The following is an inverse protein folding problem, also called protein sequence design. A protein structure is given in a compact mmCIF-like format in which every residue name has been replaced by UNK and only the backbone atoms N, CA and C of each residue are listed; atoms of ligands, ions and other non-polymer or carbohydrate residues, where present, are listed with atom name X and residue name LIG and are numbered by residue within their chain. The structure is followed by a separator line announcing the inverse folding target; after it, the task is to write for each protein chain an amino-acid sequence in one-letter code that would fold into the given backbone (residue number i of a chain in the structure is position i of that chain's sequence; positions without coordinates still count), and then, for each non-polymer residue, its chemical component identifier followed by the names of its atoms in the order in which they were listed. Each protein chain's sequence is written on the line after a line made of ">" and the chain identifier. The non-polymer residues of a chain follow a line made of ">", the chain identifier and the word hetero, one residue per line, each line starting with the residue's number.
data_IF_501105475904
#
_entry.id   IF_501105475904
#
_cell.length_a   1.000
_cell.length_b   1.000
_cell.length_c   1.000
_cell.angle_alpha   90.00
_cell.angle_beta   90.00
_cell.angle_gamma   90.00
#
_symmetry.space_group_name_H-M   'P 1'
#
loop_
_entity.id
_entity.type
_entity.pdbx_description
1 polymer ?
#
# COMPACT_ATOMS: atom_id res chain seq x y z
N UNK A 1 43.44 4.12 52.10
CA UNK A 1 42.89 5.47 51.15
C UNK A 1 42.16 5.10 49.96
N UNK A 2 41.22 4.64 50.58
CA UNK A 2 40.30 4.09 48.83
C UNK A 2 39.30 4.53 49.28
N UNK A 3 38.55 5.70 48.54
CA UNK A 3 37.46 6.53 48.10
C UNK A 3 36.56 5.55 47.95
N UNK A 4 35.14 5.09 48.05
CA UNK A 4 34.15 4.94 47.09
C UNK A 4 33.73 5.91 46.58
N UNK A 5 33.31 6.29 45.63
CA UNK A 5 32.92 7.46 44.99
C UNK A 5 31.09 6.86 44.62
N UNK A 6 30.66 7.53 44.93
CA UNK A 6 28.75 7.01 44.94
C UNK A 6 28.50 7.76 44.08
N UNK A 7 28.14 7.70 42.55
CA UNK A 7 27.23 8.14 41.77
C UNK A 7 25.77 7.98 41.70
N UNK A 8 25.27 9.37 42.58
CA UNK A 8 23.89 9.45 42.41
C UNK A 8 22.79 9.71 41.05
N UNK A 9 23.14 8.81 40.30
CA UNK A 9 22.22 9.64 39.07
C UNK A 9 20.71 9.48 39.41
N UNK A 10 20.53 10.39 39.28
CA UNK A 10 19.06 10.75 39.55
C UNK A 10 17.69 10.19 38.22
N UNK A 11 16.76 9.52 38.79
CA UNK A 11 15.99 8.81 38.15
C UNK A 11 15.39 9.24 36.93
N UNK A 12 14.78 9.02 35.77
CA UNK A 12 13.99 8.82 35.03
C UNK A 12 14.42 10.37 34.11
N UNK A 13 14.25 10.48 32.42
CA UNK A 13 12.96 9.89 31.81
C UNK A 13 13.66 9.03 31.14
N UNK A 14 14.23 7.74 30.93
CA UNK A 14 14.33 6.39 30.01
C UNK A 14 13.34 6.12 29.45
N UNK A 15 12.29 6.04 30.00
CA UNK A 15 11.00 5.82 29.53
C UNK A 15 10.31 6.92 28.08
N UNK A 16 10.38 8.18 28.50
CA UNK A 16 10.19 8.76 27.27
C UNK A 16 10.99 9.21 25.60
N UNK A 17 12.02 8.99 26.64
CA UNK A 17 13.39 8.57 24.80
C UNK A 17 12.86 7.31 24.54
N UNK A 18 12.59 6.10 25.35
CA UNK A 18 12.44 4.81 24.69
C UNK A 18 10.58 5.11 24.18
N UNK A 19 10.08 5.71 24.72
CA UNK A 19 8.31 5.90 24.05
C UNK A 19 8.70 7.14 22.44
N UNK A 20 9.60 8.09 22.83
CA UNK A 20 9.87 8.52 21.33
C UNK A 20 10.40 7.90 20.82
N UNK A 21 11.61 7.47 21.16
CA UNK A 21 12.03 6.02 19.83
C UNK A 21 11.30 4.83 19.73
N UNK A 22 10.41 4.44 19.78
CA UNK A 22 9.41 3.43 20.02
C UNK A 22 8.30 4.33 18.82
N UNK A 23 7.76 5.65 18.83
CA UNK A 23 7.04 6.30 17.78
C UNK A 23 7.73 6.82 17.03
N UNK A 24 9.11 6.48 17.00
CA UNK A 24 9.68 6.97 16.19
C UNK A 24 10.28 5.42 14.83
N UNK A 25 10.03 4.41 15.27
CA UNK A 25 10.35 3.04 15.17
C UNK A 25 8.70 2.43 14.82
N UNK A 26 7.47 3.24 15.05
CA UNK A 26 5.98 2.72 14.70
C UNK A 26 5.47 3.66 13.74
N UNK A 27 6.24 4.67 12.98
CA UNK A 27 5.73 5.27 11.98
C UNK A 27 6.56 5.49 11.26
N UNK A 28 7.74 4.48 10.51
CA UNK A 28 8.12 3.91 9.74
C UNK A 28 7.29 3.68 8.43
N UNK A 29 7.00 4.16 7.55
CA UNK A 29 6.43 3.52 6.44
C UNK A 29 7.09 3.28 5.63
N UNK A 30 6.60 1.93 4.82
CA UNK A 30 7.84 1.65 3.59
C UNK A 30 6.63 1.98 2.11
N UNK A 31 7.53 3.19 1.77
CA UNK A 31 7.20 3.61 0.20
C UNK A 31 8.42 3.10 -0.52
N UNK A 32 7.97 2.13 -1.50
CA UNK A 32 8.74 2.02 -2.47
C UNK A 32 8.60 1.32 -4.03
N UNK A 33 9.25 1.79 -5.18
CA UNK A 33 9.06 1.67 -6.01
C UNK A 33 10.38 0.64 -6.63
N UNK A 34 10.11 -0.58 -6.73
CA UNK A 34 11.14 -1.53 -6.78
C UNK A 34 11.02 -2.29 -8.62
N UNK A 35 12.17 -2.88 -9.14
CA UNK A 35 12.34 -3.66 -10.30
C UNK A 35 12.35 -5.17 -9.68
N UNK A 36 12.50 -5.41 -8.78
CA UNK A 36 12.78 -6.94 -8.05
C UNK A 36 11.29 -7.35 -7.75
N UNK A 37 10.94 -8.50 -7.91
CA UNK A 37 9.98 -8.97 -7.31
C UNK A 37 9.80 -8.98 -5.26
N UNK A 38 8.25 -8.47 -4.98
CA UNK A 38 8.02 -8.11 -3.91
C UNK A 38 7.77 -9.03 -2.84
N UNK A 39 8.63 -9.07 -1.83
CA UNK A 39 8.61 -9.69 -0.20
C UNK A 39 7.61 -9.54 0.45
N UNK A 40 6.55 -9.94 -0.12
CA UNK A 40 5.03 -9.97 0.40
C UNK A 40 5.42 -10.48 2.06
N UNK A 41 6.24 -11.88 2.43
CA UNK A 41 6.73 -12.24 3.80
C UNK A 41 7.40 -11.49 4.43
N UNK A 42 8.46 -10.88 4.46
CA UNK A 42 8.93 -9.92 5.21
C UNK A 42 8.28 -8.15 5.11
N UNK A 43 7.56 -8.08 4.25
CA UNK A 43 6.23 -6.74 4.29
C UNK A 43 5.48 -7.02 5.68
N UNK A 44 4.33 -8.26 5.28
CA UNK A 44 3.96 -8.84 6.57
C UNK A 44 4.78 -8.86 7.79
N UNK A 45 5.80 -9.57 7.98
CA UNK A 45 6.65 -9.32 9.34
C UNK A 45 6.76 -8.31 9.91
N UNK A 46 7.34 -7.09 8.91
CA UNK A 46 7.76 -6.30 9.34
C UNK A 46 6.41 -5.36 9.81
N UNK A 47 4.94 -5.77 9.20
CA UNK A 47 4.19 -4.83 9.67
C UNK A 47 3.46 -5.19 11.19
N UNK A 48 4.43 -6.23 11.74
CA UNK A 48 3.85 -6.85 12.95
C UNK A 48 4.21 -5.92 14.30
N UNK A 49 3.23 -5.33 14.83
CA UNK A 49 3.78 -4.50 15.76
C UNK A 49 2.97 -4.88 17.41
N UNK A 50 3.49 -4.77 18.59
CA UNK A 50 2.99 -5.22 20.27
C UNK A 50 1.32 -4.35 20.04
N UNK A 51 1.23 -3.20 19.24
CA UNK A 51 0.28 -2.11 19.63
C UNK A 51 -0.95 -3.07 18.38
N UNK A 52 -0.78 -3.29 17.81
CA UNK A 52 -1.58 -3.61 16.51
C UNK A 52 -2.33 -5.21 16.18
N UNK A 53 -3.48 -5.18 16.86
CA UNK A 53 -4.44 -6.60 16.25
C UNK A 53 -4.64 -7.05 15.42
N UNK A 54 -4.38 -6.11 14.31
CA UNK A 54 -4.66 -6.49 12.88
C UNK A 54 -3.52 -6.06 11.80
N UNK A 55 -3.41 -7.47 10.91
CA UNK A 55 -2.54 -6.19 9.60
C UNK A 55 -3.65 -6.93 8.28
N UNK A 56 -3.74 -6.22 7.32
CA UNK A 56 -4.57 -6.15 5.98
C UNK A 56 -3.41 -6.49 5.45
N UNK A 57 -3.21 -7.14 4.00
CA UNK A 57 -2.40 -7.61 2.86
C UNK A 57 -3.09 -7.16 2.03
N UNK A 58 -2.37 -6.50 1.22
CA UNK A 58 -3.04 -6.55 -0.63
C UNK A 58 -2.25 -6.88 -1.19
N UNK A 59 -2.36 -7.57 -2.10
CA UNK A 59 -1.65 -8.35 -2.92
C UNK A 59 -2.07 -8.02 -4.57
N UNK A 60 -1.40 -7.23 -5.69
CA UNK A 60 -2.30 -6.87 -7.12
C UNK A 60 -1.69 -8.22 -7.80
N UNK A 61 -1.90 -9.08 -8.03
CA UNK A 61 -1.53 -10.60 -9.39
C UNK A 61 -1.94 -10.23 -10.39
N UNK A 62 -0.83 -10.42 -11.63
CA UNK A 62 -0.71 -10.97 -12.46
C UNK A 62 -1.88 -11.99 -12.93
N UNK A 63 -3.00 -12.08 -13.74
CA UNK A 63 -3.79 -12.46 -14.62
C UNK A 63 -3.70 -12.84 -15.98
N UNK A 64 -4.38 -14.04 -16.53
CA UNK A 64 -3.94 -14.22 -17.70
C UNK A 64 -5.21 -13.96 -18.85
N UNK A 65 -5.43 -13.21 -18.26
CA UNK A 65 -7.00 -12.15 -19.00
C UNK A 65 -6.96 -10.70 -18.47
N UNK A 66 -7.38 -9.75 -19.28
CA UNK A 66 -7.13 -8.73 -19.31
C UNK A 66 -8.96 -8.45 -20.12
N UNK A 67 -9.37 -6.78 -20.35
CA UNK A 67 -10.44 -6.20 -20.38
C UNK A 67 -10.49 -6.40 -22.54
N UNK A 68 -11.32 -7.45 -22.61
CA UNK A 68 -10.92 -7.87 -24.27
C UNK A 68 -9.31 -8.47 -24.65
N UNK A 69 -8.97 -8.79 -23.89
CA UNK A 69 -7.75 -9.72 -24.55
C UNK A 69 -7.60 -11.24 -22.94
N UNK A 70 -7.84 -11.83 -23.81
CA UNK A 70 -7.75 -13.61 -23.50
C UNK A 70 -6.13 -13.47 -23.63
N UNK A 71 -5.54 -15.01 -22.71
CA UNK A 71 -4.31 -15.15 -22.91
C UNK A 71 -2.98 -14.50 -22.91
N UNK A 72 -2.93 -13.15 -21.62
CA UNK A 72 -2.48 -12.67 -21.50
C UNK A 72 -1.26 -13.57 -20.75
N UNK A 73 -0.25 -12.97 -21.27
CA UNK A 73 1.21 -14.18 -20.74
C UNK A 73 2.43 -13.03 -19.46
N UNK A 74 2.58 -11.65 -19.54
CA UNK A 74 2.89 -10.80 -18.96
C UNK A 74 2.33 -9.40 -19.07
N UNK A 75 2.81 -8.72 -18.28
CA UNK A 75 2.59 -6.81 -18.16
C UNK A 75 3.79 -7.14 -17.67
N UNK A 76 4.15 -5.47 -18.64
CA UNK A 76 5.44 -4.72 -18.46
C UNK A 76 4.70 -3.23 -17.80
N UNK A 77 5.43 -2.93 -16.50
CA UNK A 77 5.13 -1.33 -15.85
C UNK A 77 6.40 -0.66 -16.00
N UNK A 78 5.57 0.67 -16.23
CA UNK A 78 6.63 1.63 -16.43
C UNK A 78 6.40 2.76 -15.80
N UNK A 79 6.88 3.89 -15.39
CA UNK A 79 6.58 4.78 -14.36
C UNK A 79 7.65 6.00 -14.30
N UNK A 80 7.25 7.20 -14.51
CA UNK A 80 7.78 8.02 -13.85
C UNK A 80 8.54 8.27 -12.23
N UNK A 81 9.97 7.70 -12.30
CA UNK A 81 10.07 6.91 -10.57
C UNK A 81 9.68 8.27 -9.46
N UNK A 82 10.13 9.56 -10.00
CA UNK A 82 10.35 10.69 -8.78
C UNK A 82 8.63 10.94 -8.82
N UNK A 83 8.07 11.25 -9.90
CA UNK A 83 6.74 11.69 -9.62
C UNK A 83 5.76 10.40 -9.08
N UNK A 84 6.37 9.64 -9.04
CA UNK A 84 5.22 7.97 -8.72
C UNK A 84 5.60 7.88 -7.77
N UNK A 85 6.82 7.90 -6.53
CA UNK A 85 6.97 7.87 -5.45
C UNK A 85 6.76 9.13 -4.64
N UNK A 86 6.60 10.09 -5.08
CA UNK A 86 6.15 11.58 -4.45
C UNK A 86 5.02 11.48 -4.11
N UNK A 87 3.98 10.64 -5.27
CA UNK A 87 2.28 10.28 -5.34
C UNK A 87 2.18 9.40 -4.24
N UNK A 88 3.02 8.03 -4.29
CA UNK A 88 2.88 7.08 -3.72
C UNK A 88 3.35 7.96 -1.64
N UNK A 89 4.39 8.39 -1.34
CA UNK A 89 4.60 8.97 -0.41
C UNK A 89 3.09 10.10 0.35
N UNK A 90 2.33 11.23 -0.65
CA UNK A 90 1.23 11.80 -0.68
C UNK A 90 -0.04 10.96 -0.30
N UNK A 91 0.30 9.49 -0.62
CA UNK A 91 -1.39 8.95 -0.20
C UNK A 91 -0.98 8.32 0.98
N UNK A 92 0.03 7.71 1.36
CA UNK A 92 0.28 7.10 2.74
C UNK A 92 0.44 8.57 3.93
N UNK A 93 0.49 9.57 3.57
CA UNK A 93 0.86 10.98 4.51
C UNK A 93 -1.21 11.32 4.41
N UNK A 94 -1.69 10.83 3.77
CA UNK A 94 -3.41 11.32 3.39
C UNK A 94 -4.41 10.07 4.28
N UNK A 95 -3.32 8.67 3.93
CA UNK A 95 -3.91 7.27 4.80
C UNK A 95 -3.76 7.74 6.54
N UNK A 96 -2.49 8.34 6.83
CA UNK A 96 -2.05 8.71 8.57
C UNK A 96 -3.46 9.84 8.81
N UNK A 97 -3.64 10.63 7.67
CA UNK A 97 -4.72 11.80 8.13
C UNK A 97 -5.55 11.08 8.37
N UNK A 98 -6.25 10.25 7.47
CA UNK A 98 -8.06 9.62 7.73
C UNK A 98 -8.26 8.84 8.61
N UNK A 99 -7.01 7.62 9.03
CA UNK A 99 -7.07 6.56 10.02
C UNK A 99 -5.58 6.74 11.07
N UNK A 100 -6.03 8.17 11.75
CA UNK A 100 -5.01 8.12 12.84
C UNK A 100 -4.09 6.71 13.96
N UNK A 101 -5.40 5.91 13.76
CA UNK A 101 -5.13 4.67 14.82
C UNK A 101 -4.10 3.42 13.90
N UNK A 102 -4.00 3.53 12.74
CA UNK A 102 -3.22 2.63 12.08
C UNK A 102 -1.90 2.48 12.39
N UNK A 103 -1.24 1.45 12.80
CA UNK A 103 0.14 1.07 12.93
C UNK A 103 1.04 1.52 11.31
N UNK A 104 2.14 0.16 11.25
CA UNK A 104 2.96 0.78 10.01
C UNK A 104 1.97 0.27 8.61
N UNK A 105 2.42 1.52 7.53
CA UNK A 105 1.77 1.31 5.96
C UNK A 105 2.84 0.81 5.71
N UNK A 106 2.95 0.03 4.47
CA UNK A 106 3.44 -0.61 2.99
C UNK A 106 2.49 -0.06 1.97
N UNK A 107 3.56 0.57 1.10
CA UNK A 107 2.92 0.98 -0.36
C UNK A 107 3.93 0.59 -1.03
N UNK A 108 3.73 -0.62 -1.80
CA UNK A 108 5.20 -1.01 -2.66
C UNK A 108 4.99 -1.29 -4.03
N UNK A 109 5.39 -1.11 -5.33
CA UNK A 109 4.70 -1.33 -6.49
C UNK A 109 5.97 -1.98 -7.56
N UNK A 110 6.11 -2.82 -7.82
CA UNK A 110 7.18 -3.72 -8.86
C UNK A 110 6.84 -2.49 -10.03
N UNK A 111 8.26 -2.33 -10.98
CA UNK A 111 8.01 -1.87 -12.26
C UNK A 111 8.88 -2.91 -13.19
N UNK A 112 8.68 -2.81 -14.24
CA UNK A 112 9.34 -3.76 -15.49
C UNK A 112 8.46 -5.10 -15.43
N UNK A 113 9.11 -6.03 -16.46
CA UNK A 113 8.21 -7.24 -16.41
C UNK A 113 7.96 -7.98 -15.62
N UNK A 114 6.67 -8.14 -15.65
CA UNK A 114 6.21 -9.37 -14.72
C UNK A 114 5.35 -10.37 -15.64
N UNK A 115 5.39 -11.48 -15.01
CA UNK A 115 4.78 -13.02 -15.46
C UNK A 115 3.31 -13.32 -14.45
N UNK A 116 2.71 -14.47 -14.91
CA UNK A 116 1.46 -14.48 -14.46
C UNK A 116 1.88 -14.62 -12.92
N UNK A 117 1.02 -14.52 -12.02
CA UNK A 117 0.82 -15.13 -10.78
C UNK A 117 1.75 -14.09 -9.97
N UNK A 118 2.71 -13.42 -10.75
CA UNK A 118 3.50 -12.66 -9.56
C UNK A 118 2.64 -11.18 -9.60
N UNK A 119 3.57 -10.56 -8.01
CA UNK A 119 2.77 -9.43 -7.53
C UNK A 119 3.28 -7.90 -8.33
N UNK A 120 2.72 -7.18 -8.57
CA UNK A 120 2.90 -5.86 -9.27
C UNK A 120 2.77 -4.88 -8.26
N UNK A 121 1.43 -5.12 -7.37
CA UNK A 121 1.68 -3.77 -6.07
C UNK A 121 1.43 -4.53 -4.70
N UNK A 122 1.80 -4.42 -3.34
CA UNK A 122 1.54 -5.12 -2.05
C UNK A 122 1.40 -3.43 -1.07
N UNK A 123 0.07 -3.51 -0.88
CA UNK A 123 -0.04 -2.33 -0.12
C UNK A 123 -0.40 -3.76 1.51
N UNK A 124 0.32 -3.40 2.77
CA UNK A 124 0.07 -3.78 4.03
C UNK A 124 -0.31 -2.70 4.89
N UNK A 125 -1.28 -2.63 5.59
CA UNK A 125 -1.38 -1.97 6.66
C UNK A 125 -1.67 -2.82 8.07
N UNK A 126 -0.85 -2.37 9.12
CA UNK A 126 -1.53 -2.88 10.43
C UNK A 126 -2.48 -1.94 11.45
N UNK A 127 -2.88 -2.44 12.43
CA UNK A 127 -4.08 -1.23 13.24
C UNK A 127 -3.99 -2.25 14.60
N UNK A 128 -4.62 -1.49 15.55
CA UNK A 128 -5.44 -1.99 16.58
C UNK A 128 -6.25 -2.79 17.04
N UNK A 129 -7.58 -2.71 16.09
CA UNK A 129 -8.46 -3.16 15.19
C UNK A 129 -8.97 -3.55 13.69
N UNK A 130 -9.64 -4.42 13.33
CA UNK A 130 -9.27 -4.86 11.83
C UNK A 130 -10.11 -3.72 11.09
N UNK A 131 -11.40 -3.13 11.39
CA UNK A 131 -11.89 -2.19 10.83
C UNK A 131 -11.18 -0.91 10.44
N UNK A 132 -10.34 -0.49 10.51
CA UNK A 132 -8.95 0.32 10.39
C UNK A 132 -8.20 -0.33 9.22
N UNK A 133 -7.48 -1.36 9.87
CA UNK A 133 -6.70 -1.75 8.68
C UNK A 133 -6.92 -2.25 7.25
N UNK A 134 -8.54 -2.90 7.25
CA UNK A 134 -9.09 -2.80 5.73
C UNK A 134 -9.02 -1.45 5.07
N UNK A 135 -9.82 -0.26 5.90
CA UNK A 135 -10.58 0.52 5.22
C UNK A 135 -9.27 1.84 5.10
N UNK A 136 -7.87 1.50 5.86
CA UNK A 136 -6.87 2.33 5.24
C UNK A 136 -6.23 1.25 4.21
N UNK A 137 -6.31 -0.06 4.03
CA UNK A 137 -5.59 -0.83 3.50
C UNK A 137 -6.01 -0.49 1.87
N UNK A 138 -7.46 -0.68 2.10
CA UNK A 138 -8.56 -0.48 0.54
C UNK A 138 -8.21 1.27 0.18
N UNK A 139 -8.12 1.99 1.07
CA UNK A 139 -7.69 3.76 0.29
C UNK A 139 -6.30 3.72 -0.22
N UNK A 140 -5.59 3.13 0.35
CA UNK A 140 -4.17 3.10 -0.03
C UNK A 140 -4.15 2.78 -1.96
N UNK A 141 -4.63 1.28 -2.12
CA UNK A 141 -4.55 0.84 -3.09
C UNK A 141 -5.70 1.60 -4.53
N UNK A 142 -6.71 1.92 -3.50
CA UNK A 142 -7.91 2.66 -4.55
C UNK A 142 -7.02 3.98 -5.14
N UNK A 143 -6.34 4.63 -3.97
CA UNK A 143 -5.49 5.75 -4.14
C UNK A 143 -4.34 5.58 -5.45
N UNK A 144 -3.56 4.58 -4.74
CA UNK A 144 -2.37 4.31 -5.80
C UNK A 144 -3.07 4.34 -7.43
N UNK A 145 -4.17 3.50 -7.65
CA UNK A 145 -4.77 2.98 -8.76
C UNK A 145 -5.02 4.49 -10.05
N UNK A 146 -5.75 5.80 -8.53
CA UNK A 146 -5.90 7.04 -9.38
C UNK A 146 -5.10 8.29 -9.00
N UNK A 147 -3.73 8.12 -8.28
CA UNK A 147 -3.13 9.04 -8.21
C UNK A 147 -1.87 8.67 -8.24
N UNK A 148 -1.45 7.98 -8.93
CA UNK A 148 0.22 7.15 -9.09
C UNK A 148 0.08 7.44 -10.55
N UNK A 149 1.40 8.26 -11.26
CA UNK A 149 1.61 7.92 -12.69
C UNK A 149 2.20 6.54 -13.31
N UNK A 150 2.01 5.45 -12.88
CA UNK A 150 2.26 4.31 -13.34
C UNK A 150 1.24 3.92 -14.57
N UNK A 151 2.30 3.07 -15.85
CA UNK A 151 1.32 2.93 -16.68
C UNK A 151 1.75 1.12 -17.09
N UNK A 152 0.66 0.50 -17.55
CA UNK A 152 0.60 -1.08 -17.97
C UNK A 152 0.68 -1.24 -19.36
N UNK A 153 1.63 -2.17 -20.16
CA UNK A 153 1.36 -2.92 -20.99
C UNK A 153 1.16 -4.49 -20.86
N UNK A 154 -0.03 -5.15 -22.03
CA UNK A 154 -0.11 -6.35 -21.83
C UNK A 154 0.53 -7.18 -23.10
N UNK A 155 1.01 -8.10 -22.84
CA UNK A 155 1.73 -8.94 -23.60
C UNK A 155 0.99 -10.55 -23.87
N UNK A 156 0.14 -10.41 -25.10
CA UNK A 156 -0.13 -12.11 -24.86
C UNK A 156 0.44 -12.55 -26.41
N UNK A 157 -0.19 -13.87 -27.07
CA UNK A 157 0.97 -14.28 -28.15
C UNK A 157 0.70 -13.79 -29.68
N UNK A 158 -0.02 -13.18 -29.57
CA UNK A 158 -0.19 -12.21 -31.08
C UNK A 158 0.17 -10.78 -31.29
N UNK A 159 0.82 -10.07 -29.44
CA UNK A 159 0.79 -8.81 -29.30
C UNK A 159 1.04 -8.26 -28.16
N UNK A 160 1.24 -6.69 -27.99
CA UNK A 160 1.34 -5.99 -26.84
C UNK A 160 0.72 -4.72 -27.28
N UNK A 161 0.30 -4.07 -26.03
CA UNK A 161 -0.59 -2.68 -26.30
C UNK A 161 -0.56 -2.11 -24.49
N UNK A 162 -0.64 -1.34 -24.50
CA UNK A 162 -1.42 -0.52 -23.62
C UNK A 162 -2.60 -0.69 -22.82
N UNK A 163 -2.94 -0.61 -21.56
CA UNK A 163 -4.17 -0.91 -20.96
C UNK A 163 -4.45 0.16 -21.49
N UNK A 164 -6.07 -0.07 -21.70
CA UNK A 164 -7.07 1.19 -21.94
C UNK A 164 -7.67 1.85 -21.05
N UNK A 165 -7.53 1.71 -19.93
CA UNK A 165 -8.11 2.49 -18.35
C UNK A 165 -7.10 3.31 -17.82
N UNK A 166 -6.58 4.60 -18.67
CA UNK A 166 -6.09 5.85 -18.88
C UNK A 166 -6.61 6.37 -18.14
N UNK A 167 -6.48 6.80 -17.15
CA UNK A 167 -7.53 8.33 -15.88
C UNK A 167 -6.75 9.07 -15.89
N UNK A 168 -7.49 10.50 -15.89
CA UNK A 168 -6.75 11.62 -15.15
C UNK A 168 -5.92 11.57 -13.79
N UNK A 169 -4.99 11.84 -13.32
CA UNK A 169 -4.79 11.66 -12.12
C UNK A 169 -5.36 12.49 -11.40
N UNK A 170 -6.18 12.01 -10.06
CA UNK A 170 -6.87 12.32 -9.14
C UNK A 170 -5.71 12.50 -7.75
N UNK A 171 -6.38 13.83 -6.60
CA UNK A 171 -4.83 14.12 -5.71
C UNK A 171 -5.80 13.02 -4.64
N UNK A 172 -4.71 12.43 -3.81
CA UNK A 172 -4.74 11.62 -2.80
C UNK A 172 -6.04 11.79 -1.88
N UNK A 173 -6.08 13.26 -1.76
CA UNK A 173 -7.34 14.00 -0.28
C UNK A 173 -8.32 13.74 -1.23
N UNK A 174 -8.67 14.04 -2.64
CA UNK A 174 -10.15 13.65 -3.54
C UNK A 174 -10.27 12.50 -3.70
N UNK A 175 -9.61 11.24 -3.39
CA UNK A 175 -9.82 9.96 -3.35
C UNK A 175 -10.51 9.30 -2.55
N UNK A 176 -12.60 8.96 -2.86
CA UNK A 176 -13.31 9.08 -1.76
C UNK A 176 -12.90 7.72 -1.13
N UNK A 177 -13.19 7.74 0.03
CA UNK A 177 -12.71 6.16 0.76
C UNK A 177 -14.22 5.60 0.72
N UNK A 178 -13.90 4.64 0.02
CA UNK A 178 -14.85 3.56 0.18
C UNK A 178 -15.89 3.41 1.41
N UNK A 179 -16.96 3.96 1.82
CA UNK A 179 -17.52 3.89 3.13
C UNK A 179 -18.35 2.66 3.79
N UNK A 180 -18.12 1.70 3.01
CA UNK A 180 -19.13 0.28 3.37
C UNK A 180 -19.62 0.43 3.30
N UNK A 181 -20.68 1.04 2.72
CA UNK A 181 -22.11 1.15 2.97
C UNK A 181 -22.30 0.91 1.38
N UNK A 182 -22.19 -0.31 0.33
CA UNK A 182 -22.51 -0.38 -0.87
C UNK A 182 -23.74 -0.35 -1.35
N UNK A 183 -23.86 0.62 -2.47
CA UNK A 183 -25.11 0.65 -3.35
C UNK A 183 -25.70 -0.62 -3.42
N UNK A 184 -26.88 -0.83 -2.98
CA UNK A 184 -27.85 -1.97 -3.62
C UNK A 184 -28.82 -1.40 -4.28
N UNK A 185 -28.85 -1.16 -5.25
CA UNK A 185 -29.69 -0.56 -6.47
C UNK A 185 -28.68 -0.28 -7.74
N UNK A 186 -29.33 -0.56 -8.57
CA UNK A 186 -30.08 -0.67 -9.50
C UNK A 186 -29.88 -1.70 -10.91
N UNK A 187 -29.92 -2.95 -11.34
CA UNK A 187 -29.89 -3.32 -12.42
C UNK A 187 -30.63 -4.36 -12.71
N UNK A 188 -31.95 -3.71 -12.61
CA UNK A 188 -32.84 -4.99 -13.11
C UNK A 188 -34.18 -3.39 -13.79
N UNK A 189 -33.68 -3.23 -15.16
CA UNK A 189 -34.57 -3.16 -16.08
C UNK A 189 -33.72 -3.28 -17.68
N UNK A 190 -34.82 -3.67 -18.85
CA UNK A 190 -33.84 -4.23 -19.88
C UNK A 190 -33.82 -5.67 -20.91
N UNK A 191 -35.12 -6.29 -20.30
CA UNK A 191 -34.95 -7.54 -21.45
C UNK A 191 -36.28 -7.51 -22.00
N UNK A 192 -36.59 -6.53 -23.03
CA UNK A 192 -38.72 -6.80 -24.12
C UNK A 192 -37.91 -7.99 -24.68
N UNK A 193 -38.31 -9.11 -24.51
CA UNK A 193 -38.50 -9.66 -26.01
C UNK A 193 -40.06 -10.93 -25.78
#
# INVERSE_FOLDING_TARGET
>A
MFGFVRVVGSHAPKAMALRKYADLQMNADRVELCDTPLDIGGLYEWALTPSCGAVVVFSGIVRDHAEGREGVTALVYEAYREPAERAMHDIVAEARRRFPSVGRIALTHRVGELLLTESSVVVVVSAPHRPEAFDAARFCIDALKQSVPIWKKERWSSGEDWGTNATSLVAPREVVAHDGRSDVATSAHGAAQ
#
